data_IF_067868391145
#
_entry.id   IF_067868391145
#
_cell.length_a   1.000
_cell.length_b   1.000
_cell.length_c   1.000
_cell.angle_alpha   90.00
_cell.angle_beta   90.00
_cell.angle_gamma   90.00
#
_symmetry.space_group_name_H-M   'P 1'
#
loop_
_entity.id
_entity.type
_entity.pdbx_description
1 polymer ?
#
# COMPACT_ATOMS: atom_id res chain seq x y z
N UNK A 1 15.28 -26.91 -19.18
CA UNK A 1 15.20 -26.07 -18.05
C UNK A 1 14.19 -25.48 -18.00
N UNK A 2 13.89 -25.02 -16.93
CA UNK A 2 12.33 -24.41 -16.53
C UNK A 2 13.47 -22.94 -16.03
N UNK A 3 12.62 -22.04 -16.27
CA UNK A 3 13.81 -20.27 -16.29
C UNK A 3 12.65 -20.64 -14.62
N UNK A 4 13.31 -20.58 -13.47
CA UNK A 4 12.55 -20.35 -12.75
C UNK A 4 13.08 -19.45 -11.59
N UNK A 5 12.72 -18.50 -11.35
CA UNK A 5 13.41 -17.36 -10.71
C UNK A 5 12.98 -17.77 -9.04
N UNK A 6 13.74 -17.55 -8.00
CA UNK A 6 13.76 -18.01 -7.09
C UNK A 6 13.64 -17.26 -6.17
N UNK A 7 12.64 -17.23 -5.04
CA UNK A 7 12.08 -16.08 -4.02
C UNK A 7 13.31 -16.03 -2.93
N UNK A 8 13.80 -14.73 -2.87
CA UNK A 8 15.07 -14.35 -2.14
C UNK A 8 16.18 -14.25 -3.06
N UNK A 9 16.15 -14.52 -4.56
CA UNK A 9 17.12 -13.77 -4.98
C UNK A 9 17.05 -11.91 -5.19
N UNK A 10 18.49 -11.33 -5.39
CA UNK A 10 18.51 -10.37 -5.59
C UNK A 10 18.19 -9.79 -6.64
N UNK A 11 18.28 -10.37 -7.89
CA UNK A 11 18.01 -10.83 -9.14
C UNK A 11 16.60 -11.01 -9.66
N UNK A 12 15.63 -11.44 -9.30
CA UNK A 12 14.30 -11.66 -8.92
C UNK A 12 13.90 -10.25 -8.88
N UNK A 13 13.87 -9.44 -7.48
CA UNK A 13 13.21 -8.22 -7.60
C UNK A 13 13.34 -7.04 -9.25
N UNK A 14 14.33 -7.27 -9.76
CA UNK A 14 14.80 -6.69 -10.64
C UNK A 14 14.31 -7.27 -11.85
N UNK A 15 14.18 -8.41 -12.00
CA UNK A 15 13.69 -9.13 -13.36
C UNK A 15 12.29 -8.74 -12.98
N UNK A 16 11.50 -8.89 -11.72
CA UNK A 16 10.29 -8.92 -11.93
C UNK A 16 9.71 -7.46 -12.17
N UNK A 17 10.10 -6.30 -11.90
CA UNK A 17 10.30 -4.97 -11.78
C UNK A 17 10.33 -4.60 -13.84
N UNK A 18 11.31 -4.80 -14.03
CA UNK A 18 11.52 -5.07 -15.51
C UNK A 18 10.36 -6.14 -16.62
N UNK A 19 9.80 -6.88 -16.26
CA UNK A 19 9.06 -7.69 -16.84
C UNK A 19 7.57 -7.21 -16.34
N UNK A 20 7.26 -6.61 -15.14
CA UNK A 20 6.14 -5.55 -15.24
C UNK A 20 6.01 -4.31 -15.99
N UNK A 21 7.28 -3.90 -16.33
CA UNK A 21 7.68 -2.65 -16.68
C UNK A 21 7.10 -2.84 -18.58
N UNK A 22 7.74 -3.81 -18.93
CA UNK A 22 7.45 -4.20 -20.44
C UNK A 22 5.89 -4.12 -20.49
N UNK A 23 5.16 -5.26 -19.48
CA UNK A 23 3.59 -5.26 -19.66
C UNK A 23 2.87 -3.75 -19.57
N UNK A 24 3.12 -3.48 -18.77
CA UNK A 24 2.88 -2.12 -18.95
C UNK A 24 2.60 -0.83 -19.77
N UNK A 25 4.18 -1.14 -20.55
CA UNK A 25 4.30 -0.22 -21.52
C UNK A 25 3.36 -0.83 -23.14
N UNK A 26 3.49 -2.10 -23.07
CA UNK A 26 2.80 -2.55 -24.00
C UNK A 26 1.48 -2.51 -23.79
N UNK A 27 1.13 -2.66 -22.76
CA UNK A 27 -0.42 -2.39 -22.45
C UNK A 27 -0.75 -0.64 -23.09
N UNK A 28 0.28 -0.01 -23.20
CA UNK A 28 0.11 1.84 -23.52
C UNK A 28 -0.22 2.46 -22.67
N UNK A 29 0.11 1.90 -21.18
CA UNK A 29 -0.92 2.70 -20.10
C UNK A 29 0.33 4.33 -19.90
N UNK A 30 1.78 4.38 -20.58
CA UNK A 30 2.49 5.20 -20.42
C UNK A 30 2.05 6.69 -21.32
N UNK A 31 1.41 6.33 -22.58
CA UNK A 31 0.85 7.15 -23.31
C UNK A 31 -0.52 7.97 -22.70
N UNK A 32 -0.03 8.81 -21.98
CA UNK A 32 -0.98 9.86 -20.82
C UNK A 32 -2.05 10.54 -21.34
N UNK A 33 -2.80 10.02 -22.28
CA UNK A 33 -4.60 9.90 -22.50
C UNK A 33 -5.33 10.12 -21.62
N UNK A 34 -4.96 8.61 -20.67
CA UNK A 34 -6.23 8.11 -19.83
C UNK A 34 -5.29 7.96 -18.36
N UNK A 35 -6.72 8.31 -17.53
CA UNK A 35 -5.79 8.24 -15.86
C UNK A 35 -6.49 9.65 -15.23
N UNK A 36 -6.43 9.36 -14.08
CA UNK A 36 -6.72 10.88 -13.16
C UNK A 36 -5.73 11.75 -13.25
N UNK A 37 -6.26 13.11 -13.50
CA UNK A 37 -5.32 13.89 -13.62
C UNK A 37 -5.06 14.58 -12.57
N UNK A 38 -3.82 14.74 -12.28
CA UNK A 38 -2.77 15.20 -10.73
C UNK A 38 -1.99 16.35 -11.01
N UNK A 39 -2.05 17.48 -11.37
CA UNK A 39 -1.14 18.52 -11.04
C UNK A 39 -0.43 18.76 -12.73
N UNK A 40 -1.41 18.86 -13.48
CA UNK A 40 -1.34 18.63 -14.99
C UNK A 40 -0.70 17.41 -15.15
N UNK A 41 -0.45 16.42 -15.00
CA UNK A 41 -0.35 14.84 -15.20
C UNK A 41 -1.47 14.43 -15.35
N UNK A 42 -1.62 12.80 -16.15
CA UNK A 42 -2.12 11.59 -16.07
C UNK A 42 -1.62 10.90 -15.46
N UNK A 43 -2.59 10.47 -14.23
CA UNK A 43 -1.77 9.07 -13.33
C UNK A 43 -3.20 8.17 -13.79
N UNK A 44 -2.13 7.10 -14.29
CA UNK A 44 -3.05 5.68 -14.90
C UNK A 44 -2.67 4.46 -14.19
N UNK A 45 -1.65 4.63 -13.25
CA UNK A 45 -0.80 3.28 -12.63
C UNK A 45 0.24 4.27 -11.90
N UNK A 46 0.14 2.65 -10.37
CA UNK A 46 1.58 3.33 -9.57
C UNK A 46 1.91 1.60 -9.36
N UNK A 47 3.00 1.85 -9.25
CA UNK A 47 4.16 0.59 -8.87
C UNK A 47 5.11 0.51 -7.90
N UNK A 48 4.74 -0.77 -7.27
CA UNK A 48 5.70 -0.84 -5.83
C UNK A 48 5.47 -2.56 -6.07
N UNK A 49 6.74 -2.97 -6.67
CA UNK A 49 7.06 -4.46 -6.81
C UNK A 49 6.02 -4.98 -8.08
N UNK A 50 5.34 -6.07 -6.53
CA UNK A 50 4.51 -6.88 -7.32
C UNK A 50 2.93 -5.98 -7.14
N UNK A 51 2.35 -5.39 -6.36
CA UNK A 51 1.72 -4.05 -6.64
C UNK A 51 1.08 -3.35 -7.45
N UNK A 52 0.59 -3.47 -7.93
CA UNK A 52 -0.34 -2.47 -9.38
C UNK A 52 -1.43 -1.67 -8.75
N UNK A 53 -1.35 -0.42 -8.64
CA UNK A 53 -2.82 -0.02 -8.75
C UNK A 53 -2.82 0.81 -9.67
N UNK A 54 -4.01 0.28 -10.85
CA UNK A 54 -4.54 1.26 -11.78
C UNK A 54 -5.53 2.19 -11.75
N UNK A 55 -5.30 3.29 -11.86
CA UNK A 55 -6.81 4.29 -11.96
C UNK A 55 -7.43 5.06 -13.21
N UNK A 56 -7.99 5.27 -13.36
CA UNK A 56 -9.04 5.74 -14.14
C UNK A 56 -10.42 6.54 -13.87
N UNK A 57 -10.46 8.22 -14.68
CA UNK A 57 -11.92 8.77 -14.10
C UNK A 57 -13.52 7.77 -14.58
N UNK A 58 -13.50 6.82 -15.04
CA UNK A 58 -14.93 6.34 -15.51
C UNK A 58 -14.42 4.51 -15.16
N UNK A 59 -15.69 3.66 -15.00
CA UNK A 59 -15.46 1.95 -14.70
C UNK A 59 -15.18 1.19 -16.30
N UNK A 60 -15.46 1.91 -17.20
CA UNK A 60 -15.48 1.68 -18.55
C UNK A 60 -13.93 1.76 -18.78
N UNK A 61 -13.36 2.67 -18.55
CA UNK A 61 -11.79 3.03 -18.77
C UNK A 61 -11.10 2.12 -17.99
N UNK A 62 -11.75 1.76 -16.58
CA UNK A 62 -10.78 1.10 -15.80
C UNK A 62 -10.26 -0.73 -16.45
N UNK A 63 -11.74 -0.89 -17.07
CA UNK A 63 -11.97 -2.54 -17.11
C UNK A 63 -10.87 -2.33 -18.36
N UNK A 64 -10.76 -1.21 -19.27
CA UNK A 64 -10.56 -1.45 -20.61
C UNK A 64 -9.16 -1.46 -20.28
N UNK A 65 -8.20 -0.63 -18.86
CA UNK A 65 -6.89 -0.92 -18.78
C UNK A 65 -6.90 -1.64 -18.00
N UNK A 66 -7.69 -2.48 -17.57
CA UNK A 66 -7.33 -3.66 -16.71
C UNK A 66 -7.65 -4.89 -17.61
N UNK A 67 -7.88 -4.80 -19.04
CA UNK A 67 -8.22 -6.01 -19.80
C UNK A 67 -6.92 -5.75 -20.32
N UNK A 68 -6.40 -4.98 -20.79
CA UNK A 68 -5.33 -4.93 -21.83
C UNK A 68 -3.83 -5.06 -20.78
N UNK A 69 -3.67 -4.47 -19.17
CA UNK A 69 -2.72 -5.48 -18.70
C UNK A 69 -3.13 -7.13 -18.72
N UNK A 70 -3.70 -7.69 -18.16
CA UNK A 70 -4.52 -8.87 -18.22
C UNK A 70 -3.87 -9.63 -19.74
N UNK A 71 -4.46 -8.97 -20.86
CA UNK A 71 -3.80 -9.87 -21.89
C UNK A 71 -2.22 -9.95 -22.33
N UNK A 72 -1.29 -8.39 -21.72
CA UNK A 72 0.12 -8.78 -21.77
C UNK A 72 0.53 -9.30 -20.54
N UNK A 73 0.27 -9.29 -19.75
CA UNK A 73 0.40 -10.31 -18.58
C UNK A 73 0.26 -11.88 -19.00
N UNK A 74 -0.26 -12.52 -19.46
CA UNK A 74 -0.94 -13.29 -20.11
C UNK A 74 0.42 -14.17 -21.35
N UNK A 75 0.27 -12.86 -21.85
CA UNK A 75 1.54 -12.76 -22.92
C UNK A 75 3.24 -13.04 -22.54
N UNK A 76 3.34 -12.83 -21.25
CA UNK A 76 4.37 -12.37 -20.11
C UNK A 76 4.74 -14.21 -20.12
N UNK A 77 2.98 -14.79 -19.58
CA UNK A 77 3.49 -15.71 -18.80
C UNK A 77 2.68 -15.26 -17.72
N UNK A 78 2.94 -14.52 -17.49
CA UNK A 78 2.32 -14.21 -15.75
C UNK A 78 0.70 -14.49 -15.50
N UNK A 79 0.22 -14.51 -14.89
CA UNK A 79 -1.49 -14.65 -14.25
C UNK A 79 -1.57 -13.34 -13.28
N UNK A 80 -2.71 -12.75 -13.54
CA UNK A 80 -3.12 -11.73 -12.52
C UNK A 80 -3.93 -12.59 -11.64
N UNK A 81 -3.78 -12.22 -9.89
CA UNK A 81 -4.96 -12.47 -8.63
C UNK A 81 -6.13 -11.82 -9.30
N UNK A 82 -7.13 -12.50 -9.72
CA UNK A 82 -8.60 -11.41 -9.52
C UNK A 82 -8.69 -11.84 -8.30
N UNK A 83 -8.45 -12.79 -7.31
CA UNK A 83 -9.48 -12.76 -6.17
C UNK A 83 -8.49 -12.22 -4.86
N UNK A 84 -7.33 -11.69 -5.49
CA UNK A 84 -6.77 -10.12 -4.54
C UNK A 84 -6.88 -9.26 -4.68
N UNK A 85 -7.97 -8.98 -5.86
CA UNK A 85 -8.08 -7.61 -7.14
C UNK A 85 -9.12 -6.84 -6.24
N UNK A 86 -8.69 -5.39 -5.63
CA UNK A 86 -9.58 -4.91 -4.77
C UNK A 86 -9.97 -3.71 -5.57
N UNK A 87 -11.24 -3.08 -5.94
CA UNK A 87 -11.65 -1.41 -6.70
C UNK A 87 -12.31 -0.81 -5.65
N UNK A 88 -11.96 0.50 -5.52
CA UNK A 88 -11.90 1.70 -5.05
C UNK A 88 -12.81 2.72 -5.76
N UNK A 89 -13.96 3.45 -5.28
CA UNK A 89 -14.29 4.17 -5.97
C UNK A 89 -14.55 5.79 -5.21
N UNK A 90 -13.96 6.86 -5.87
CA UNK A 90 -14.31 8.05 -4.96
C UNK A 90 -15.78 8.70 -5.00
N UNK A 91 -16.50 7.84 -5.67
CA UNK A 91 -17.83 8.28 -5.57
C UNK A 91 -19.24 6.85 -5.11
N UNK A 92 -20.56 7.33 -5.06
CA UNK A 92 -21.58 6.10 -5.12
C UNK A 92 -21.53 5.16 -6.00
N UNK A 93 -20.63 4.75 -5.72
CA UNK A 93 -20.44 3.17 -6.78
C UNK A 93 -21.29 2.30 -5.94
N UNK A 94 -22.32 1.72 -6.39
CA UNK A 94 -23.18 0.75 -5.85
C UNK A 94 -22.90 -0.82 -5.97
N UNK A 95 -22.44 -0.93 -6.56
CA UNK A 95 -21.72 -2.53 -7.39
C UNK A 95 -21.08 -2.27 -8.90
N UNK A 96 -19.79 -3.12 -9.05
CA UNK A 96 -19.12 -3.07 -10.15
C UNK A 96 -18.82 -4.62 -10.06
N UNK A 97 -18.94 -5.25 -11.85
CA UNK A 97 -19.01 -6.27 -11.88
C UNK A 97 -17.42 -6.56 -12.90
N UNK A 98 -16.36 -7.45 -12.64
CA UNK A 98 -15.14 -7.56 -13.33
C UNK A 98 -14.72 -9.09 -13.29
N UNK A 99 -15.02 -10.07 -14.81
CA UNK A 99 -15.39 -10.60 -15.17
C UNK A 99 -15.87 -12.16 -14.22
N UNK A 100 -17.38 -11.66 -13.87
CA UNK A 100 -18.51 -11.97 -13.32
C UNK A 100 -18.23 -12.43 -11.44
N UNK A 101 -17.10 -11.33 -10.91
CA UNK A 101 -16.85 -11.31 -9.36
C UNK A 101 -17.62 -10.08 -9.12
N UNK A 102 -18.20 -9.24 -8.15
CA UNK A 102 -18.85 -8.37 -8.05
C UNK A 102 -18.03 -8.12 -6.76
N UNK A 103 -17.58 -6.99 -6.77
CA UNK A 103 -16.34 -6.14 -5.62
C UNK A 103 -17.31 -4.99 -5.23
N UNK A 104 -17.31 -4.56 -3.85
CA UNK A 104 -17.35 -3.50 -2.96
C UNK A 104 -16.22 -3.37 -2.24
N UNK A 105 -15.40 -2.78 -2.41
CA UNK A 105 -13.95 -1.92 -1.24
C UNK A 105 -13.72 -0.83 -0.57
N UNK A 106 -14.30 -1.20 0.40
CA UNK A 106 -14.28 0.59 0.72
C UNK A 106 -13.10 1.14 1.79
N UNK A 107 -12.31 -0.52 1.80
CA UNK A 107 -11.02 -0.48 2.11
C UNK A 107 -10.13 -0.90 1.47
N UNK A 108 -8.55 -0.74 1.34
CA UNK A 108 -7.90 -1.81 1.04
C UNK A 108 -6.47 -1.68 1.17
N UNK A 109 -5.55 -2.42 1.27
CA UNK A 109 -4.12 -2.16 1.19
C UNK A 109 -2.82 -2.13 0.93
N UNK A 110 -2.76 -0.79 0.49
CA UNK A 110 -1.21 -0.69 -0.33
C UNK A 110 -0.15 -0.48 0.61
N UNK A 111 0.98 -1.20 0.04
CA UNK A 111 2.26 -0.92 1.00
C UNK A 111 2.43 -0.96 2.33
N UNK A 112 1.22 -2.38 2.42
CA UNK A 112 1.05 -2.67 4.32
C UNK A 112 -0.09 -1.56 4.71
N UNK A 113 -0.32 -0.47 4.11
CA UNK A 113 -1.28 0.72 4.91
C UNK A 113 -3.00 0.51 4.44
N UNK A 114 -3.48 0.63 5.19
CA UNK A 114 -5.13 0.94 4.99
C UNK A 114 -5.25 1.57 4.91
N UNK A 115 -5.25 1.77 3.76
CA UNK A 115 -6.86 2.79 2.90
C UNK A 115 -8.19 3.01 2.68
N UNK A 116 -8.93 4.00 2.70
CA UNK A 116 -10.19 4.04 2.70
C UNK A 116 -10.85 4.79 1.51
N UNK A 117 -11.80 4.75 0.80
CA UNK A 117 -12.58 5.73 0.08
C UNK A 117 -12.41 7.22 0.32
N UNK A 118 -13.01 7.40 1.45
CA UNK A 118 -13.04 8.78 2.09
C UNK A 118 -12.05 9.80 2.36
N UNK A 119 -10.78 9.01 2.44
CA UNK A 119 -9.08 9.73 2.81
C UNK A 119 -9.58 9.58 4.21
N UNK A 120 -10.11 8.74 5.38
CA UNK A 120 -10.22 8.76 6.53
C UNK A 120 -8.87 7.82 7.26
N UNK A 121 -7.84 8.08 7.74
CA UNK A 121 -6.78 7.57 8.35
C UNK A 121 -6.97 7.22 9.85
N UNK A 122 -8.30 7.46 10.37
CA UNK A 122 -8.34 7.43 11.49
C UNK A 122 -7.92 6.06 11.97
N UNK A 123 -8.48 4.81 11.22
CA UNK A 123 -8.41 3.27 11.52
C UNK A 123 -7.04 3.25 11.60
N UNK A 124 -6.15 3.63 10.66
CA UNK A 124 -5.05 3.47 10.31
C UNK A 124 -4.06 3.92 11.12
N UNK A 125 -4.01 5.38 11.77
CA UNK A 125 -3.74 5.82 13.35
C UNK A 125 -3.89 4.40 14.64
N UNK A 126 -5.27 4.49 14.58
CA UNK A 126 -5.73 3.46 15.86
C UNK A 126 -4.52 2.28 15.54
N UNK A 127 -4.58 1.67 14.14
CA UNK A 127 -3.80 0.29 14.03
C UNK A 127 -2.57 0.46 14.28
N UNK A 128 -1.63 1.58 13.90
CA UNK A 128 -0.29 1.83 13.89
C UNK A 128 0.43 2.21 15.62
N UNK A 129 -0.79 2.81 16.56
CA UNK A 129 -0.54 3.11 18.17
C UNK A 129 -0.76 2.08 18.57
N UNK A 130 -1.64 0.86 17.87
CA UNK A 130 -1.70 -0.67 18.67
C UNK A 130 -0.41 -1.14 18.72
N UNK A 131 0.16 -0.79 17.27
CA UNK A 131 1.26 -1.75 17.08
C UNK A 131 2.64 -1.02 17.92
N UNK A 132 2.34 -0.31 18.18
CA UNK A 132 3.69 0.57 18.78
C UNK A 132 3.55 0.27 20.15
N UNK A 133 2.40 -0.02 20.74
CA UNK A 133 2.03 -0.65 22.41
C UNK A 133 2.50 -1.45 21.71
N UNK A 134 1.98 -2.98 21.68
CA UNK A 134 2.54 -4.02 21.46
C UNK A 134 4.10 -4.27 21.29
N UNK A 135 4.69 -3.35 20.26
CA UNK A 135 6.41 -3.19 20.78
C UNK A 135 6.52 -2.81 22.26
N UNK A 136 6.35 -1.94 22.60
CA UNK A 136 6.46 -1.32 24.18
C UNK A 136 6.29 -2.73 24.90
N UNK A 137 5.33 -3.38 25.28
CA UNK A 137 5.14 -4.77 25.44
C UNK A 137 6.36 -5.36 25.48
N UNK A 138 6.59 -5.65 24.26
CA UNK A 138 7.66 -6.23 23.33
C UNK A 138 9.15 -6.00 24.46
N UNK A 139 9.04 -5.14 24.82
CA UNK A 139 10.34 -4.18 25.26
C UNK A 139 10.45 -4.12 27.11
N UNK A 140 9.36 -4.80 27.23
CA UNK A 140 9.25 -4.35 28.92
C UNK A 140 10.56 -4.93 29.58
N UNK A 141 10.94 -6.34 29.41
CA UNK A 141 11.75 -6.75 29.96
C UNK A 141 13.39 -5.58 30.09
N UNK A 142 13.47 -5.03 29.10
CA UNK A 142 14.63 -4.26 28.56
C UNK A 142 14.53 -2.89 29.19
N UNK A 143 13.33 -2.44 28.89
CA UNK A 143 13.14 -1.51 29.34
C UNK A 143 13.16 -1.01 30.91
N UNK A 144 12.54 -2.16 31.76
CA UNK A 144 12.33 -2.13 33.35
C UNK A 144 14.21 -2.98 33.81
N UNK A 145 14.71 -3.61 33.12
CA UNK A 145 16.23 -3.57 33.61
C UNK A 145 17.08 -2.49 34.00
N UNK A 146 17.73 -2.45 35.19
CA UNK A 146 17.94 -1.74 35.88
C UNK A 146 19.82 -1.04 35.25
N UNK A 147 20.33 -2.23 34.57
CA UNK A 147 21.28 -2.24 34.17
C UNK A 147 21.72 -1.81 32.68
N UNK A 148 20.80 -1.48 32.15
CA UNK A 148 20.71 -0.28 31.12
C UNK A 148 20.20 1.14 31.27
N UNK A 149 20.74 2.12 30.62
CA UNK A 149 21.30 3.42 30.75
C UNK A 149 19.66 3.49 30.44
N UNK A 150 19.23 5.37 30.99
CA UNK A 150 17.81 5.69 30.60
C UNK A 150 18.08 6.41 28.64
N UNK A 151 19.41 6.67 28.60
CA UNK A 151 19.63 7.16 27.40
C UNK A 151 19.82 6.43 26.42
N UNK A 152 20.22 4.83 26.56
CA UNK A 152 20.22 3.83 25.74
C UNK A 152 18.39 3.17 25.49
N UNK A 153 17.68 3.17 26.54
CA UNK A 153 16.41 2.91 26.49
C UNK A 153 15.41 3.70 25.62
N UNK A 154 16.01 5.11 25.84
CA UNK A 154 15.19 6.18 24.84
C UNK A 154 15.65 5.96 23.71
N UNK A 155 17.06 5.75 23.38
CA UNK A 155 16.90 5.28 21.39
C UNK A 155 16.96 4.21 21.24
N UNK A 156 16.02 2.72 21.91
CA UNK A 156 15.81 1.91 21.66
C UNK A 156 14.29 1.70 21.23
N UNK A 157 13.76 2.90 22.08
CA UNK A 157 12.17 3.34 22.03
C UNK A 157 12.06 4.16 20.50
N UNK A 158 12.74 5.29 19.92
CA UNK A 158 13.29 5.73 19.26
C UNK A 158 13.47 5.06 17.91
N UNK A 159 14.28 4.05 17.89
CA UNK A 159 14.51 3.25 16.93
C UNK A 159 13.26 2.46 16.07
N UNK A 160 12.88 1.50 17.31
CA UNK A 160 11.98 0.46 17.15
C UNK A 160 10.72 0.94 16.95
N UNK A 161 10.14 1.72 17.65
CA UNK A 161 8.59 1.46 17.94
C UNK A 161 8.40 2.93 17.29
N UNK A 162 8.76 4.40 17.46
CA UNK A 162 8.48 4.68 16.78
C UNK A 162 8.48 5.16 14.80
N UNK A 163 9.57 4.07 14.31
CA UNK A 163 9.31 3.73 12.82
C UNK A 163 7.88 3.37 12.81
N UNK A 164 7.40 1.76 13.84
CA UNK A 164 6.35 1.14 13.45
C UNK A 164 4.87 1.95 13.56
N UNK A 165 4.80 3.12 14.52
CA UNK A 165 3.81 4.61 14.66
C UNK A 165 3.75 5.63 13.16
N UNK A 166 4.72 5.39 13.00
CA UNK A 166 4.86 6.62 11.80
C UNK A 166 4.78 5.88 10.52
N UNK A 167 5.13 4.94 10.22
CA UNK A 167 4.91 3.83 8.91
C UNK A 167 4.40 4.40 8.30
N UNK A 168 3.88 5.27 6.81
CA UNK A 168 2.89 5.84 6.17
C UNK A 168 2.10 7.01 6.38
N UNK A 169 2.83 7.65 7.40
CA UNK A 169 2.35 8.94 7.89
C UNK A 169 2.26 9.77 7.18
N UNK A 170 2.90 9.81 5.83
CA UNK A 170 3.18 11.05 5.12
C UNK A 170 1.90 11.28 4.04
N UNK A 171 0.80 9.99 4.24
CA UNK A 171 -0.08 9.46 3.39
C UNK A 171 -1.46 10.27 4.46
N UNK A 172 -1.80 10.46 5.73
CA UNK A 172 -2.83 10.92 6.78
C UNK A 172 -2.87 12.22 6.45
N UNK A 173 -4.35 12.37 6.11
CA UNK A 173 -5.00 13.69 6.31
C UNK A 173 -5.29 13.11 7.59
N UNK A 174 -4.53 14.10 8.70
CA UNK A 174 -4.34 13.76 10.04
C UNK A 174 -5.38 15.25 10.69
N UNK A 175 -6.59 14.45 11.57
CA UNK A 175 -7.50 15.57 12.13
C UNK A 175 -6.67 15.86 13.74
N UNK A 176 -6.79 17.10 14.35
CA UNK A 176 -6.69 17.60 15.64
C UNK A 176 -6.83 16.09 16.48
N UNK A 177 -8.00 16.13 16.70
CA UNK A 177 -8.67 14.47 17.19
C UNK A 177 -7.18 14.29 17.56
N UNK A 178 -6.69 12.93 16.17
CA UNK A 178 -5.77 12.33 15.95
C UNK A 178 -4.21 12.48 16.27
N UNK A 179 -3.86 13.80 15.92
CA UNK A 179 -2.89 14.36 16.56
C UNK A 179 -2.57 14.61 18.07
N UNK A 180 -3.67 14.94 18.82
CA UNK A 180 -3.73 14.65 20.26
C UNK A 180 -3.50 13.05 20.86
N UNK A 181 -3.82 11.90 20.04
CA UNK A 181 -3.66 10.57 20.00
C UNK A 181 -2.62 10.14 19.99
N UNK A 182 -1.60 10.71 18.70
CA UNK A 182 -0.32 10.33 18.79
C UNK A 182 0.68 11.07 19.86
N UNK A 183 0.11 12.60 20.34
CA UNK A 183 1.24 13.26 21.57
C UNK A 183 0.92 12.47 22.46
N UNK A 184 -0.19 11.88 22.90
CA UNK A 184 -0.41 10.62 24.04
C UNK A 184 0.80 9.77 24.00
N UNK A 185 0.09 9.31 22.81
CA UNK A 185 0.66 7.92 22.96
C UNK A 185 2.47 8.28 22.97
N UNK A 186 3.21 9.61 22.49
CA UNK A 186 4.68 9.87 22.60
C UNK A 186 4.92 10.01 24.36
N UNK A 187 3.85 10.83 24.52
CA UNK A 187 4.00 10.83 26.26
C UNK A 187 4.00 9.39 27.35
N UNK A 188 3.41 8.90 26.94
CA UNK A 188 3.60 7.24 27.53
C UNK A 188 4.36 6.77 27.07
N UNK A 189 5.49 6.61 26.17
CA UNK A 189 6.24 6.35 25.92
C UNK A 189 8.05 6.46 26.47
#
# INVERSE_FOLDING_TARGET
MGKVVHQGCILSCCLLNLCVEYIIQNAGLDEGQVGIKLAKRNINNLRYGDDTILMAESEEELKSLLMKVKEESEKAGLKLSIQEMKIMASGPITSYQIDGKNGNSYRFYYLGLQNHCRGDCTHEIKRHLLLGRKAMTNLDIILKSRDITLLTKSHLVKAMVFPLVKYGCESWTIKKAECQKIDAFKLWC
#
